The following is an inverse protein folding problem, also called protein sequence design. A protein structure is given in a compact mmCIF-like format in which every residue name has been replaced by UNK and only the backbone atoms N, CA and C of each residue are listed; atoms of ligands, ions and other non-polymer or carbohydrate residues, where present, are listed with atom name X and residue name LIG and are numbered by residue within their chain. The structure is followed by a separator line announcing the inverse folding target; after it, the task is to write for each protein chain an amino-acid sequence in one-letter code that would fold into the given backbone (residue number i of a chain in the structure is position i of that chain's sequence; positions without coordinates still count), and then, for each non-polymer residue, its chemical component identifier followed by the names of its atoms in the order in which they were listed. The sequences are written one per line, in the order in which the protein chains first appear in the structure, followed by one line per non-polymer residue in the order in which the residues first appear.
data_IF_470313507098
#
_entry.id   IF_470313507098
#
_cell.length_a   1.000
_cell.length_b   1.000
_cell.length_c   1.000
_cell.angle_alpha   90.00
_cell.angle_beta   90.00
_cell.angle_gamma   90.00
#
_symmetry.space_group_name_H-M   'P 1'
#
loop_
_entity.id
_entity.type
_entity.pdbx_description
1 polymer ?
#
# COMPACT_ATOMS: atom_id res chain seq x y z
N UNK A 1 -23.99 -5.60 -9.13
CA UNK A 1 -23.46 -6.69 -9.19
C UNK A 1 -22.07 -6.52 -9.77
N UNK A 2 -20.88 -7.02 -9.24
CA UNK A 2 -19.48 -7.25 -10.03
C UNK A 2 -19.72 -9.00 -9.85
N UNK A 3 -19.07 -9.21 -11.32
CA UNK A 3 -18.67 -10.76 -11.17
C UNK A 3 -17.04 -10.97 -11.81
N UNK A 4 -16.51 -11.71 -11.10
CA UNK A 4 -15.01 -11.58 -10.99
C UNK A 4 -15.12 -13.02 -12.60
N UNK A 5 -14.69 -12.62 -13.80
CA UNK A 5 -14.51 -14.36 -14.34
C UNK A 5 -13.41 -14.22 -14.78
N UNK A 6 -12.41 -13.93 -14.77
CA UNK A 6 -10.92 -14.09 -14.57
C UNK A 6 -9.85 -14.24 -14.16
N UNK A 7 -10.00 -15.88 -13.63
CA UNK A 7 -8.75 -15.81 -12.48
C UNK A 7 -7.36 -16.47 -13.04
N UNK A 8 -7.03 -15.96 -14.38
CA UNK A 8 -5.49 -16.06 -14.94
C UNK A 8 -4.41 -15.83 -14.37
N UNK A 9 -4.92 -14.77 -13.44
CA UNK A 9 -3.22 -14.16 -13.13
C UNK A 9 -3.51 -14.63 -11.65
N UNK A 10 -2.55 -15.54 -10.76
CA UNK A 10 -2.67 -15.85 -9.47
C UNK A 10 -1.00 -15.86 -9.21
N UNK A 11 -0.65 -15.19 -8.05
CA UNK A 11 0.46 -15.74 -7.62
C UNK A 11 0.33 -15.44 -6.23
N UNK A 12 1.41 -16.60 -5.74
CA UNK A 12 1.54 -16.43 -4.26
C UNK A 12 1.90 -15.21 -3.77
N UNK A 13 1.47 -14.56 -2.80
CA UNK A 13 1.77 -13.87 -1.70
C UNK A 13 2.74 -14.35 -0.76
N UNK A 14 4.09 -14.13 -0.20
CA UNK A 14 4.68 -14.49 1.06
C UNK A 14 3.88 -13.58 2.43
N UNK A 15 3.72 -14.19 3.33
CA UNK A 15 3.23 -13.86 4.14
C UNK A 15 3.88 -12.15 5.02
N UNK A 16 4.90 -11.99 4.93
CA UNK A 16 5.53 -10.34 4.89
C UNK A 16 5.13 -9.43 3.86
N UNK A 17 5.04 -10.09 2.70
CA UNK A 17 4.15 -8.78 1.61
C UNK A 17 2.99 -8.64 2.11
N UNK A 18 1.73 -9.66 2.22
CA UNK A 18 0.64 -9.71 2.51
C UNK A 18 0.45 -9.29 3.47
N UNK A 19 0.62 -9.22 4.72
CA UNK A 19 0.94 -8.54 6.03
C UNK A 19 1.42 -6.64 6.17
N UNK A 20 2.32 -6.70 5.48
CA UNK A 20 2.90 -5.32 5.34
C UNK A 20 1.79 -4.31 4.48
N UNK A 21 1.57 -5.00 3.33
CA UNK A 21 0.35 -4.37 2.04
C UNK A 21 -1.32 -3.92 3.44
N UNK A 22 -1.69 -4.89 3.99
CA UNK A 22 -2.87 -5.10 4.77
C UNK A 22 -2.73 -4.08 5.73
N UNK A 23 -1.21 -4.07 6.58
CA UNK A 23 -1.20 -2.97 7.71
C UNK A 23 -1.16 -1.53 6.98
N UNK A 24 -0.51 -1.67 5.79
CA UNK A 24 -0.45 -0.39 5.08
C UNK A 24 -1.72 0.49 4.69
N UNK A 25 -2.54 -0.28 4.05
CA UNK A 25 -3.94 0.04 4.09
C UNK A 25 -4.72 0.67 5.15
N UNK A 26 -4.80 -0.86 5.97
CA UNK A 26 -5.56 -0.62 7.52
C UNK A 26 -4.83 0.92 8.41
N UNK A 27 -3.79 1.23 8.35
CA UNK A 27 -3.25 2.32 9.25
C UNK A 27 -3.41 3.45 8.33
N UNK A 28 -3.58 3.57 6.92
CA UNK A 28 -3.92 4.65 5.90
C UNK A 28 -5.80 4.42 6.02
N UNK A 29 -6.09 3.70 6.60
CA UNK A 29 -7.91 3.71 6.63
C UNK A 29 -7.98 4.47 7.55
N UNK A 30 -6.99 4.14 8.88
CA UNK A 30 -7.53 4.87 10.06
C UNK A 30 -6.84 6.06 10.34
N UNK A 31 -6.06 6.78 9.29
CA UNK A 31 -5.27 8.48 9.33
C UNK A 31 -4.26 8.21 10.00
N UNK A 32 -3.38 6.82 10.28
CA UNK A 32 -2.57 6.61 11.19
C UNK A 32 -0.91 6.60 10.23
N UNK A 33 -1.00 7.57 9.23
CA UNK A 33 0.14 8.10 8.28
C UNK A 33 1.20 7.24 8.81
N UNK A 34 1.87 7.96 9.95
CA UNK A 34 3.38 7.17 10.58
C UNK A 34 3.32 5.58 10.59
N UNK A 35 2.28 5.07 11.31
CA UNK A 35 2.20 3.64 10.72
C UNK A 35 2.19 2.89 9.77
N UNK A 36 1.52 3.57 8.96
CA UNK A 36 1.26 3.18 7.56
C UNK A 36 2.41 3.53 6.32
N UNK A 37 3.36 4.22 6.62
CA UNK A 37 4.53 4.37 6.01
C UNK A 37 5.50 3.27 6.42
N UNK A 38 5.68 3.13 7.86
CA UNK A 38 6.31 2.26 8.32
C UNK A 38 5.83 0.82 8.06
N UNK A 39 4.91 0.27 7.57
CA UNK A 39 4.39 -0.82 7.18
C UNK A 39 4.93 -1.11 5.60
N UNK A 40 4.54 0.09 4.81
CA UNK A 40 5.35 -0.20 3.67
C UNK A 40 6.73 -0.74 3.55
N UNK A 41 7.59 -0.43 4.67
CA UNK A 41 8.96 -0.38 4.31
C UNK A 41 8.98 -2.16 4.66
N UNK A 42 8.55 -2.60 5.51
CA UNK A 42 8.08 -4.10 5.84
C UNK A 42 8.09 -4.99 4.73
N UNK A 43 8.20 -4.14 3.34
CA UNK A 43 8.01 -5.04 2.03
C UNK A 43 9.38 -5.10 1.60
N UNK A 44 10.15 -4.78 2.39
CA UNK A 44 12.24 -4.29 1.84
C UNK A 44 12.33 -5.91 2.44
N UNK A 45 13.21 -6.68 1.11
CA UNK A 45 13.63 -8.13 1.88
C UNK A 45 15.11 -7.61 2.26
N UNK A 46 15.58 -6.61 2.14
CA UNK A 46 16.82 -6.41 2.82
C UNK A 46 16.89 -5.03 4.07
N UNK A 47 17.54 -5.09 4.72
CA UNK A 47 17.72 -4.31 5.92
C UNK A 47 17.83 -3.01 5.40
N UNK A 48 17.33 -2.13 6.24
CA UNK A 48 16.98 -0.79 5.74
C UNK A 48 17.88 0.06 6.55
N UNK A 49 18.30 1.65 6.29
CA UNK A 49 19.12 2.47 6.91
C UNK A 49 18.53 3.59 7.63
N UNK A 50 18.29 3.38 9.23
CA UNK A 50 17.37 3.93 9.62
C UNK A 50 17.51 5.74 9.54
N UNK A 51 19.09 5.89 9.05
CA UNK A 51 19.05 7.51 8.62
C UNK A 51 18.59 8.12 7.77
N UNK A 52 18.56 7.02 6.55
CA UNK A 52 17.20 7.59 5.41
C UNK A 52 16.24 7.21 5.63
N UNK A 53 15.28 6.92 7.27
CA UNK A 53 13.98 6.80 7.25
C UNK A 53 13.49 8.25 7.43
N UNK A 54 14.35 9.12 8.49
CA UNK A 54 13.43 10.52 8.32
C UNK A 54 13.03 11.34 7.09
N UNK A 55 14.38 10.84 6.01
CA UNK A 55 13.94 11.92 4.91
C UNK A 55 12.67 10.91 4.34
N UNK A 56 12.71 9.59 3.93
CA UNK A 56 11.37 8.93 3.23
C UNK A 56 10.59 9.28 4.23
N UNK A 57 10.28 9.07 5.40
CA UNK A 57 8.92 9.79 6.19
C UNK A 57 8.47 10.87 5.64
N UNK A 58 9.40 12.20 5.60
CA UNK A 58 8.95 13.51 5.30
C UNK A 58 8.23 13.72 3.85
N UNK A 59 8.82 13.16 2.94
CA UNK A 59 8.61 12.53 2.02
C UNK A 59 7.32 12.27 1.38
N UNK A 60 7.10 10.81 2.22
CA UNK A 60 5.68 10.29 2.09
C UNK A 60 4.33 10.87 2.62
N UNK A 61 4.23 11.71 3.54
CA UNK A 61 3.65 13.15 4.41
C UNK A 61 3.53 14.00 2.96
N UNK A 62 4.62 14.45 2.26
CA UNK A 62 4.20 15.10 1.13
C UNK A 62 2.83 14.66 -0.27
N UNK A 63 3.67 13.40 0.08
CA UNK A 63 2.90 12.85 -0.78
C UNK A 63 1.11 12.46 -0.59
N UNK A 64 1.13 12.15 0.90
CA UNK A 64 -0.15 11.54 1.59
C UNK A 64 -1.04 13.08 2.00
N UNK A 65 -0.41 14.21 2.07
CA UNK A 65 -0.95 15.57 3.12
C UNK A 65 -2.62 15.44 2.26
N UNK A 66 -2.79 15.74 1.53
CA UNK A 66 -4.91 15.36 0.71
C UNK A 66 -4.73 14.72 0.59
N UNK A 67 -4.59 13.24 0.39
CA UNK A 67 -4.81 11.86 -0.08
C UNK A 67 -6.48 11.68 0.90
N UNK A 68 -6.57 11.94 1.62
CA UNK A 68 -7.79 11.59 2.56
C UNK A 68 -9.12 12.60 1.31
N UNK A 69 -8.93 13.63 1.51
CA UNK A 69 -9.42 14.96 0.43
C UNK A 69 -10.28 14.36 -0.18
N UNK A 70 -9.06 13.79 -1.37
CA UNK A 70 -9.79 13.31 -3.28
C UNK A 70 -10.35 12.12 -3.36
N UNK A 71 -11.33 12.18 -4.73
CA UNK A 71 -11.84 11.27 -5.29
C UNK A 71 -11.13 10.50 -5.84
N UNK A 72 -10.84 9.34 -6.30
CA UNK A 72 -9.92 8.52 -7.12
C UNK A 72 -9.92 8.89 -8.67
N UNK A 73 -11.06 9.98 -9.18
CA UNK A 73 -11.12 10.50 -10.23
C UNK A 73 -10.25 11.28 -10.48
N UNK A 74 -9.98 12.68 -9.03
CA UNK A 74 -9.28 13.43 -9.26
C UNK A 74 -7.46 12.87 -8.72
N UNK A 75 -7.33 11.96 -7.74
CA UNK A 75 -6.35 11.55 -7.70
C UNK A 75 -5.90 9.88 -7.85
N UNK A 76 -5.74 9.13 -9.35
CA UNK A 76 -5.69 7.86 -9.31
C UNK A 76 -4.78 7.35 -7.90
N UNK A 77 -5.02 6.04 -7.65
CA UNK A 77 -4.20 5.46 -6.45
C UNK A 77 -2.99 5.29 -7.28
N UNK A 78 -3.13 4.47 -8.36
CA UNK A 78 -1.77 4.73 -9.56
C UNK A 78 -0.49 5.37 -9.57
N UNK A 79 -1.03 6.82 -9.38
CA UNK A 79 -0.14 7.69 -9.15
C UNK A 79 0.55 7.61 -8.07
N UNK A 80 -0.32 7.50 -7.41
CA UNK A 80 0.51 8.10 -5.74
C UNK A 80 1.00 6.07 -5.25
N UNK A 81 0.59 5.42 -5.42
CA UNK A 81 1.56 4.03 -5.62
C UNK A 81 2.57 4.19 -6.54
N UNK A 82 2.51 4.49 -7.41
CA UNK A 82 3.66 4.72 -8.28
C UNK A 82 5.20 5.39 -7.47
N UNK A 83 4.77 7.01 -6.77
CA UNK A 83 5.30 7.90 -5.79
C UNK A 83 6.02 7.21 -4.89
N UNK A 84 5.08 6.71 -4.42
CA UNK A 84 5.45 5.86 -2.76
C UNK A 84 6.06 4.90 -3.19
N UNK A 85 6.32 3.46 -3.87
CA UNK A 85 7.37 2.97 -4.71
C UNK A 85 8.40 3.45 -5.14
N UNK A 86 8.59 4.18 -5.43
CA UNK A 86 10.03 5.16 -5.70
C UNK A 86 10.32 5.66 -4.98
N UNK A 87 9.81 6.52 -3.93
CA UNK A 87 10.03 7.08 -2.74
C UNK A 87 10.84 6.18 -1.63
N UNK A 88 9.94 4.90 -1.63
CA UNK A 88 10.60 4.01 -0.55
C UNK A 88 11.88 3.52 -1.15
N UNK A 89 11.82 2.85 -2.55
CA UNK A 89 13.42 2.47 -3.38
C UNK A 89 14.54 3.64 -3.26
N UNK A 90 14.29 5.00 -3.99
CA UNK A 90 15.27 6.25 -3.99
C UNK A 90 15.48 6.69 -2.24
N UNK A 91 14.44 6.97 -1.48
CA UNK A 91 14.81 7.58 -0.30
C UNK A 91 15.15 6.44 1.05
N UNK A 92 14.31 5.60 1.12
CA UNK A 92 14.78 4.77 2.52
C UNK A 92 15.83 3.67 1.99
N UNK A 93 15.90 3.31 0.80
CA UNK A 93 16.75 2.09 -0.20
C UNK A 93 16.23 0.83 0.04
N UNK A 94 14.70 0.40 0.08
CA UNK A 94 14.15 -0.50 -0.14
C UNK A 94 14.49 -0.89 -1.19
N UNK A 95 14.36 -2.03 -1.22
CA UNK A 95 14.29 -3.11 -2.27
C UNK A 95 13.31 -4.55 -2.23
N UNK A 96 12.51 -4.37 -2.95
CA UNK A 96 11.70 -5.03 -3.03
C UNK A 96 11.77 -6.53 -4.13
N UNK A 97 11.59 -7.40 -4.03
CA UNK A 97 11.13 -9.10 -4.21
C UNK A 97 10.00 -9.04 -5.18
N UNK A 98 10.14 -10.34 -6.22
CA UNK A 98 9.43 -10.36 -7.15
C UNK A 98 8.16 -10.39 -7.36
N UNK A 99 7.76 -11.03 -6.19
CA UNK A 99 6.11 -10.92 -5.61
C UNK A 99 5.34 -9.50 -5.14
N UNK A 100 6.58 -8.79 -5.15
CA UNK A 100 5.79 -7.23 -5.01
C UNK A 100 5.04 -6.51 -6.11
N UNK A 101 5.42 -6.84 -7.03
CA UNK A 101 5.17 -6.85 -9.01
C UNK A 101 4.02 -6.88 -9.36
N UNK A 102 3.61 -8.40 -8.82
CA UNK A 102 2.03 -8.65 -9.68
C UNK A 102 1.07 -8.26 -8.71
N UNK A 103 1.69 -7.65 -7.20
CA UNK A 103 0.58 -7.26 -6.25
C UNK A 103 0.31 -5.85 -6.70
N UNK A 104 1.06 -4.83 -7.02
CA UNK A 104 1.45 -3.91 -7.53
C UNK A 104 0.28 -3.38 -9.05
N UNK A 105 1.04 -4.64 -9.30
CA UNK A 105 0.18 -4.27 -10.79
C UNK A 105 -1.21 -4.77 -10.73
N UNK A 106 -1.85 -5.46 -9.97
CA UNK A 106 -3.48 -5.69 -9.77
C UNK A 106 -3.66 -4.48 -8.84
N UNK A 107 -3.34 -3.84 -8.00
CA UNK A 107 -4.17 -3.01 -7.74
C UNK A 107 -4.22 -1.87 -8.37
N UNK A 108 -3.08 -1.42 -9.10
CA UNK A 108 -3.34 -0.43 -10.44
C UNK A 108 -4.23 -0.82 -11.86
N UNK A 109 -4.69 -2.04 -12.21
CA UNK A 109 -5.81 -2.60 -12.64
C UNK A 109 -6.88 -2.29 -11.80
N UNK A 110 -7.10 -2.44 -10.89
CA UNK A 110 -8.40 -2.18 -9.92
C UNK A 110 -8.74 -0.70 -9.73
N UNK A 111 -7.45 0.06 -10.10
CA UNK A 111 -8.09 1.56 -9.77
C UNK A 111 -8.42 2.28 -10.73
N UNK A 112 -7.54 1.29 -12.17
CA UNK A 112 -8.17 1.72 -13.29
C UNK A 112 -10.16 1.18 -13.86
N UNK A 113 -10.01 0.38 -13.14
CA UNK A 113 -11.63 -0.38 -13.15
C UNK A 113 -12.15 0.71 -12.57
N UNK A 114 -11.92 1.25 -11.44
CA UNK A 114 -12.40 1.99 -10.06
C UNK A 114 -12.97 3.52 -10.96
N UNK A 115 -11.67 4.09 -11.45
CA UNK A 115 -11.86 5.32 -11.91
C UNK A 115 -12.77 5.60 -13.34
N UNK A 116 -13.04 4.36 -13.73
CA UNK A 116 -14.17 4.17 -15.02
C UNK A 116 -15.59 3.77 -14.46
N UNK A 117 -15.75 3.54 -13.46
CA UNK A 117 -16.81 3.09 -12.98
C UNK A 117 -17.18 3.76 -11.73
N UNK A 118 -16.52 4.18 -10.88
CA UNK A 118 -16.63 5.31 -9.89
C UNK A 118 -16.21 6.46 -9.48
N UNK A 119 -15.93 7.38 -10.54
CA UNK A 119 -14.63 8.37 -10.00
C UNK A 119 -14.41 9.27 -8.65
N UNK A 120 -15.82 9.14 -8.31
CA UNK A 120 -15.84 10.20 -7.43
C UNK A 120 -15.65 9.45 -5.74
N UNK A 121 -15.56 7.91 -5.74
CA UNK A 121 -15.12 7.26 -4.78
C UNK A 121 -13.76 8.01 -4.01
N UNK A 122 -14.10 7.89 -2.73
CA UNK A 122 -13.00 8.12 -1.53
C UNK A 122 -12.25 6.69 -1.10
N UNK A 123 -11.63 5.63 -2.20
CA UNK A 123 -10.71 4.51 -2.06
C UNK A 123 -10.83 3.85 -0.25
N UNK A 124 -9.96 4.38 -0.50
CA UNK A 124 -9.39 4.24 1.63
C UNK A 124 -10.57 3.86 2.21
N UNK A 125 -11.47 5.10 2.45
CA UNK A 125 -12.03 5.25 3.46
C UNK A 125 -13.57 4.57 3.04
N UNK A 126 -13.52 4.17 1.69
CA UNK A 126 -14.76 2.97 1.33
C UNK A 126 -14.05 1.45 1.32
N UNK A 127 -12.66 1.37 1.73
CA UNK A 127 -12.21 0.04 2.11
C UNK A 127 -12.13 -0.26 3.79
N UNK A 128 -12.43 0.44 4.50
CA UNK A 128 -12.42 0.59 5.65
C UNK A 128 -13.16 -0.20 6.24
N UNK A 129 -14.53 -0.90 6.22
CA UNK A 129 -15.07 -1.96 6.68
C UNK A 129 -14.99 -3.07 6.44
N UNK A 130 -14.13 -3.37 4.90
CA UNK A 130 -13.88 -4.62 4.52
C UNK A 130 -12.59 -5.30 5.27
N UNK A 131 -11.60 -4.05 5.53
CA UNK A 131 -10.45 -4.43 6.22
C UNK A 131 -10.80 -4.62 7.77
N UNK A 132 -11.85 -3.92 8.21
CA UNK A 132 -11.73 -4.63 9.54
C UNK A 132 -12.52 -5.98 9.92
N UNK A 133 -13.53 -6.64 8.75
CA UNK A 133 -13.94 -7.90 8.11
C UNK A 133 -12.84 -8.66 8.08
N UNK A 134 -12.21 -8.47 6.99
CA UNK A 134 -10.54 -9.08 6.68
C UNK A 134 -9.86 -9.98 7.79
N UNK A 135 -9.74 -8.52 8.92
CA UNK A 135 -8.47 -8.74 10.47
C UNK A 135 -9.54 -9.70 11.17
N UNK A 136 -10.77 -9.80 11.09
CA UNK A 136 -11.38 -10.35 11.90
C UNK A 136 -11.13 -12.32 11.72
N UNK A 137 -11.22 -12.07 10.17
CA UNK A 137 -11.24 -13.46 9.45
C UNK A 137 -9.93 -14.35 9.63
N UNK A 138 -8.72 -13.46 9.55
CA UNK A 138 -7.49 -14.12 9.37
C UNK A 138 -6.21 -13.25 10.04
N UNK A 139 -5.55 -14.05 10.94
CA UNK A 139 -4.34 -13.67 11.34
C UNK A 139 -3.48 -13.18 11.14
N UNK A 140 -3.12 -11.46 11.31
CA UNK A 140 -2.40 -10.63 9.91
C UNK A 140 -0.99 -10.34 11.29
N UNK A 141 0.36 -11.31 10.76
CA UNK A 141 0.95 -10.97 12.09
C UNK A 141 1.41 -9.46 11.92
N UNK A 142 2.38 -8.93 12.44
CA UNK A 142 2.97 -7.47 12.96
C UNK A 142 4.14 -7.54 11.82
N UNK A 143 4.38 -6.83 10.54
CA UNK A 143 5.91 -6.51 9.64
C UNK A 143 6.15 -6.10 10.88
N UNK A 144 7.67 -6.54 10.54
CA UNK A 144 8.94 -5.63 11.49
C UNK A 144 10.01 -5.50 10.68
N UNK A 145 10.05 -4.34 10.01
CA UNK A 145 11.18 -3.86 8.90
C UNK A 145 12.19 -4.06 9.74
N UNK A 146 13.64 -4.27 9.33
CA UNK A 146 14.51 -4.64 9.50
C UNK A 146 15.64 -3.21 9.43
N UNK A 147 16.23 -2.83 10.29
CA UNK A 147 17.18 -1.55 10.67
C UNK A 147 18.43 -1.79 10.68
N UNK A 148 19.46 -1.37 10.22
CA UNK A 148 20.70 -1.13 10.67
C UNK A 148 21.33 0.00 11.31
N UNK A 149 21.72 0.13 11.70
CA UNK A 149 21.86 0.94 12.84
C UNK A 149 23.68 1.61 12.10
#
# INVERSE_FOLDING_TARGET
MFVFIDNGAICHAPTHVSSSLFRFFEHLSNSNLNAAFEALLGLSEDTLDEKKKEEYMAKMYDIYHDFEMRSVGEQSLTQIMMKTVRCAVEDAGAVFGEEAFPIIRALMYLDGLVIRTHPDVKLISSMSPYLEEFRACLPIPEPVPRYIN
#
